data_IF_143888500001
#
_entry.id   IF_143888500001
#
_cell.length_a   1.000
_cell.length_b   1.000
_cell.length_c   1.000
_cell.angle_alpha   90.00
_cell.angle_beta   90.00
_cell.angle_gamma   90.00
#
_symmetry.space_group_name_H-M   'P 1'
#
loop_
_entity.id
_entity.type
_entity.pdbx_description
1 polymer ?
#
# COMPACT_ATOMS: atom_id res chain seq x y z
N UNK A 1 4.35 -1.94 -4.78
CA UNK A 1 3.60 -1.29 -3.81
C UNK A 1 1.93 -1.22 -4.37
N UNK A 2 2.03 -0.94 -5.67
CA UNK A 2 0.92 -0.71 -6.84
C UNK A 2 -0.34 -1.81 -6.63
N UNK A 3 0.94 -3.29 -6.52
CA UNK A 3 -0.24 -4.39 -6.60
C UNK A 3 -0.96 -4.65 -5.03
N UNK A 4 -0.34 -3.80 -3.72
CA UNK A 4 -0.84 -3.89 -2.52
C UNK A 4 -2.11 -3.19 -2.85
N UNK A 5 -1.76 -1.89 -3.36
CA UNK A 5 -2.67 -1.21 -3.51
C UNK A 5 -4.45 -1.23 -4.33
N UNK A 6 -3.67 -1.81 -5.84
CA UNK A 6 -5.29 -2.85 -6.43
C UNK A 6 -6.20 -3.72 -5.75
N UNK A 7 -4.99 -4.43 -4.43
CA UNK A 7 -6.14 -5.88 -4.01
C UNK A 7 -6.62 -5.23 -2.42
N UNK A 8 -6.46 -3.96 -2.35
CA UNK A 8 -7.02 -3.59 -0.98
C UNK A 8 -8.09 -3.81 -0.70
N UNK A 9 -9.42 -4.32 -1.53
CA UNK A 9 -10.62 -4.63 -1.35
C UNK A 9 -11.17 -6.04 -1.12
N UNK A 10 -9.75 -6.63 -1.21
CA UNK A 10 -9.43 -8.25 -1.79
C UNK A 10 -9.52 -9.29 -0.37
N UNK A 11 -10.55 -10.14 -0.32
CA UNK A 11 -10.72 -11.04 0.55
C UNK A 11 -9.68 -12.12 0.41
N UNK A 12 -9.46 -12.86 1.98
CA UNK A 12 -8.44 -13.70 1.68
C UNK A 12 -8.44 -14.97 1.25
N UNK A 13 -9.79 -15.31 0.80
CA UNK A 13 -10.27 -16.39 -0.40
C UNK A 13 -10.33 -15.92 -1.70
N UNK A 14 -10.47 -14.68 -1.92
CA UNK A 14 -9.81 -14.50 -3.25
C UNK A 14 -7.93 -14.44 -3.62
N UNK A 15 -6.96 -13.45 -2.75
CA UNK A 15 -6.38 -13.57 -2.70
C UNK A 15 -5.53 -15.17 -3.24
N UNK A 16 -6.00 -16.01 -1.88
CA UNK A 16 -5.79 -17.63 -2.67
C UNK A 16 -6.13 -18.37 -3.66
N UNK A 17 -7.09 -17.50 -4.18
CA UNK A 17 -7.79 -18.06 -5.45
C UNK A 17 -6.93 -17.44 -6.56
N UNK A 18 -6.59 -16.39 -6.26
CA UNK A 18 -5.29 -15.54 -7.20
C UNK A 18 -3.75 -16.15 -7.43
N UNK A 19 -3.71 -16.37 -5.77
CA UNK A 19 -2.67 -16.77 -5.83
C UNK A 19 -2.34 -18.41 -5.08
N UNK A 20 -2.57 -19.26 -5.85
CA UNK A 20 -2.88 -20.82 -5.62
C UNK A 20 -1.78 -21.57 -4.86
N UNK A 21 -0.47 -20.74 -4.99
CA UNK A 21 0.90 -21.41 -4.43
C UNK A 21 0.59 -21.79 -2.71
N UNK A 22 1.21 -22.44 -1.97
CA UNK A 22 1.46 -21.96 -0.70
C UNK A 22 2.18 -21.12 -0.52
N UNK A 23 3.63 -20.90 -1.42
CA UNK A 23 4.74 -19.83 -1.03
C UNK A 23 4.40 -18.60 -3.05
N UNK A 24 4.68 -17.77 -1.84
CA UNK A 24 4.97 -16.25 -2.98
C UNK A 24 6.33 -16.13 -3.16
N UNK A 25 6.85 -15.95 -4.82
CA UNK A 25 8.06 -15.81 -4.94
C UNK A 25 8.65 -14.60 -4.26
N UNK A 26 9.90 -14.74 -2.95
CA UNK A 26 10.43 -14.03 -2.93
C UNK A 26 11.16 -12.91 -3.22
N UNK A 27 11.03 -11.70 -3.67
CA UNK A 27 11.82 -10.77 -4.32
C UNK A 27 12.16 -9.88 -3.26
N UNK A 28 12.00 -9.76 -2.01
CA UNK A 28 12.97 -8.93 -1.23
C UNK A 28 12.30 -9.51 0.50
N UNK A 29 12.86 -8.71 1.33
CA UNK A 29 12.85 -9.35 3.31
C UNK A 29 11.49 -9.11 3.14
N UNK A 30 10.83 -8.27 2.78
CA UNK A 30 9.27 -7.37 2.88
C UNK A 30 8.35 -8.09 2.16
N UNK A 31 8.71 -9.49 1.24
CA UNK A 31 7.92 -9.52 0.13
C UNK A 31 7.18 -10.63 0.89
N UNK A 32 5.70 -10.61 1.21
CA UNK A 32 5.04 -12.09 1.80
C UNK A 32 5.15 -13.21 1.57
N UNK A 33 5.58 -14.35 2.91
CA UNK A 33 5.92 -15.29 2.00
C UNK A 33 4.45 -16.21 1.80
N UNK A 34 3.17 -15.80 1.72
CA UNK A 34 2.01 -16.90 1.18
C UNK A 34 0.58 -15.61 1.02
N UNK A 35 -0.37 -16.39 0.66
CA UNK A 35 -1.68 -15.13 0.61
C UNK A 35 -2.44 -14.76 1.78
N UNK A 36 -1.91 -15.50 3.04
CA UNK A 36 -2.01 -14.90 4.47
C UNK A 36 -1.33 -13.72 5.02
N UNK A 37 -0.15 -13.77 4.67
CA UNK A 37 0.58 -12.18 5.01
C UNK A 37 0.23 -11.45 4.32
N UNK A 38 0.10 -11.89 2.77
CA UNK A 38 0.08 -10.85 1.85
C UNK A 38 -1.48 -10.02 2.07
N UNK A 39 -2.41 -11.20 2.59
CA UNK A 39 -3.94 -10.68 3.25
C UNK A 39 -3.59 -9.32 4.55
N UNK A 40 -2.57 -10.01 5.06
CA UNK A 40 -2.35 -8.80 6.21
C UNK A 40 -1.95 -7.42 6.10
N UNK A 41 -1.11 -7.50 4.90
CA UNK A 41 -0.41 -6.04 4.23
C UNK A 41 -1.64 -5.67 3.56
N UNK A 42 -2.16 -6.31 2.71
CA UNK A 42 -3.35 -5.59 1.91
C UNK A 42 -4.56 -5.03 3.15
N UNK A 43 -5.03 -5.55 4.24
CA UNK A 43 -5.79 -5.24 5.23
C UNK A 43 -5.31 -3.65 5.97
N UNK A 44 -3.96 -3.65 5.67
CA UNK A 44 -3.50 -2.47 6.18
C UNK A 44 -3.76 -1.20 5.67
N UNK A 45 -3.54 -1.46 3.75
CA UNK A 45 -3.44 -0.90 3.17
C UNK A 45 -4.83 -0.52 3.33
N UNK A 46 -5.90 -1.09 3.23
CA UNK A 46 -7.60 -0.51 3.29
C UNK A 46 -7.83 0.21 4.22
N UNK A 47 -7.17 0.02 5.56
CA UNK A 47 -7.31 0.77 6.70
C UNK A 47 -6.44 2.36 6.48
N UNK A 48 -5.40 1.89 5.98
CA UNK A 48 -4.82 3.61 5.98
C UNK A 48 -5.21 4.24 5.04
N UNK A 49 -5.78 4.03 3.85
CA UNK A 49 -5.93 4.65 2.34
C UNK A 49 -4.86 4.43 1.89
N UNK A 50 -3.70 4.08 1.87
CA UNK A 50 -2.51 3.99 1.44
C UNK A 50 -1.86 3.26 1.89
N UNK A 51 -0.57 2.89 1.20
CA UNK A 51 0.84 2.01 1.47
C UNK A 51 2.20 3.08 1.37
N UNK A 52 3.02 2.47 1.93
CA UNK A 52 4.25 3.33 1.72
C UNK A 52 5.19 2.20 1.73
N UNK A 53 6.59 1.92 0.59
CA UNK A 53 7.44 1.32 1.00
C UNK A 53 8.26 2.01 0.78
N UNK A 54 9.83 1.76 1.61
CA UNK A 54 11.22 2.03 1.70
C UNK A 54 12.04 0.77 1.56
N UNK A 55 12.57 0.82 0.33
CA UNK A 55 13.43 -0.61 -0.08
C UNK A 55 12.71 -1.65 -0.16
N UNK A 56 11.57 -1.74 -0.67
CA UNK A 56 10.60 -3.10 -1.00
C UNK A 56 11.30 -4.14 -2.11
N UNK A 57 11.92 -3.36 -3.13
CA UNK A 57 12.41 -4.39 -4.08
C UNK A 57 14.01 -3.25 -4.60
N UNK A 58 13.97 -2.58 -4.02
CA UNK A 58 15.58 -1.59 -4.42
C UNK A 58 15.74 -0.88 -3.21
N UNK A 59 16.75 -1.02 -2.76
CA UNK A 59 16.99 -0.50 -1.26
C UNK A 59 17.07 1.36 -1.35
N UNK A 60 16.94 1.94 -1.88
CA UNK A 60 16.83 3.10 -2.52
C UNK A 60 15.92 3.51 -3.18
N UNK A 61 14.44 3.51 -3.18
CA UNK A 61 13.47 3.63 -3.54
C UNK A 61 12.94 3.58 -2.71
N UNK A 62 11.53 4.53 -2.76
CA UNK A 62 10.62 4.72 -1.95
C UNK A 62 9.64 4.82 -2.86
N UNK A 63 8.51 4.42 -2.29
CA UNK A 63 7.05 4.29 -2.92
C UNK A 63 6.19 4.60 -2.28
N UNK A 64 4.80 5.49 -2.59
CA UNK A 64 3.74 6.03 -2.25
C UNK A 64 2.48 5.23 -2.86
N UNK A 65 1.87 4.47 -2.65
CA UNK A 65 0.73 3.95 -3.69
C UNK A 65 -0.93 4.45 -2.69
N UNK A 66 -2.16 4.55 -3.70
CA UNK A 66 -3.41 4.39 -2.85
C UNK A 66 -4.27 3.95 -3.90
N UNK A 67 -5.20 2.91 -3.25
CA UNK A 67 -6.38 2.68 -3.88
C UNK A 67 -6.99 3.78 -4.89
N UNK A 68 -7.38 3.48 -5.76
CA UNK A 68 -8.84 4.24 -6.53
C UNK A 68 -9.99 3.10 -6.64
N UNK A 69 -10.97 3.91 -6.31
CA UNK A 69 -12.11 3.42 -6.30
C UNK A 69 -13.24 3.99 -7.31
N UNK A 70 -13.84 2.43 -7.50
CA UNK A 70 -15.03 2.87 -8.57
C UNK A 70 -16.30 2.63 -7.69
N UNK A 71 -17.74 2.50 -8.47
CA UNK A 71 -19.01 2.26 -8.12
C UNK A 71 -19.20 0.81 -7.21
N UNK A 72 -19.78 0.73 -6.74
CA UNK A 72 -20.33 -0.29 -5.94
C UNK A 72 -19.22 -0.25 -4.32
N UNK A 73 -18.10 0.69 -4.47
CA UNK A 73 -16.52 0.44 -3.71
C UNK A 73 -15.59 -0.29 -3.39
N UNK A 74 -15.58 -0.74 -4.82
CA UNK A 74 -14.57 -2.28 -5.70
C UNK A 74 -13.39 -0.92 -5.94
N UNK A 75 -11.78 -1.30 -5.70
CA UNK A 75 -10.47 -1.12 -5.94
C UNK A 75 -10.75 -1.09 -7.66
N UNK A 76 -10.95 -0.15 -8.46
CA UNK A 76 -10.50 -0.13 -9.52
C UNK A 76 -9.21 -0.46 -10.63
N UNK A 77 -8.58 1.00 -9.76
CA UNK A 77 -7.13 0.98 -10.25
C UNK A 77 -6.60 1.38 -8.64
N UNK A 78 -4.92 2.14 -8.95
CA UNK A 78 -4.50 2.24 -7.82
C UNK A 78 -3.26 3.40 -8.50
N UNK A 79 -3.09 4.67 -8.12
CA UNK A 79 -2.14 5.60 -8.45
C UNK A 79 -1.01 5.39 -7.43
N UNK A 80 0.13 5.84 -7.47
CA UNK A 80 1.23 5.56 -7.03
C UNK A 80 2.40 6.52 -7.49
N UNK A 81 3.40 7.09 -6.63
CA UNK A 81 4.63 7.66 -6.78
C UNK A 81 5.76 7.11 -6.38
N UNK A 82 6.50 6.88 -7.41
CA UNK A 82 8.08 6.03 -6.83
C UNK A 82 9.12 7.27 -6.74
N UNK A 83 9.82 7.41 -6.15
CA UNK A 83 11.11 8.73 -5.55
C UNK A 83 12.39 7.72 -5.65
N UNK A 84 13.46 7.99 -5.64
CA UNK A 84 14.68 7.94 -4.76
C UNK A 84 14.88 8.38 -3.67
N UNK A 85 14.63 6.93 -2.63
CA UNK A 85 14.57 6.95 -1.20
C UNK A 85 15.15 8.08 -0.40
N UNK A 86 16.49 8.52 -0.79
CA UNK A 86 17.69 9.27 -0.58
C UNK A 86 17.31 11.09 -0.74
N UNK A 87 15.97 10.84 -1.48
CA UNK A 87 15.43 12.16 -1.89
C UNK A 87 14.44 12.93 -1.40
N UNK A 88 13.50 12.00 -0.22
CA UNK A 88 11.97 12.11 0.10
C UNK A 88 12.74 12.52 1.78
N UNK A 89 13.27 13.33 2.81
CA UNK A 89 12.99 13.67 3.74
C UNK A 89 11.70 13.47 4.37
N UNK A 90 12.26 13.42 5.67
CA UNK A 90 11.27 12.31 6.57
C UNK A 90 10.17 13.66 6.60
N UNK A 91 10.22 14.99 6.88
CA UNK A 91 9.44 16.01 6.60
C UNK A 91 8.61 16.33 5.65
N UNK A 92 9.17 15.73 4.63
CA UNK A 92 8.04 15.67 3.07
C UNK A 92 7.38 14.60 2.71
N UNK A 93 7.54 13.40 4.19
CA UNK A 93 6.96 11.91 3.81
C UNK A 93 5.02 12.56 3.60
N UNK A 94 4.85 13.42 4.72
CA UNK A 94 3.27 13.37 5.20
C UNK A 94 2.77 14.44 3.79
N UNK A 95 3.50 15.10 3.11
CA UNK A 95 3.17 15.60 1.89
C UNK A 95 2.78 15.00 0.47
N UNK A 96 3.55 14.15 0.88
CA UNK A 96 3.71 13.23 -0.37
C UNK A 96 2.50 12.22 -0.17
N UNK A 97 2.18 11.93 0.69
CA UNK A 97 1.42 10.96 0.72
C UNK A 97 -0.29 11.29 0.69
N UNK A 98 -0.15 12.96 1.31
CA UNK A 98 -1.73 13.41 0.94
C UNK A 98 -1.74 13.85 -0.59
N UNK A 99 -1.00 13.92 -1.24
CA UNK A 99 -1.03 14.39 -2.23
C UNK A 99 -1.15 13.04 -3.44
N UNK A 100 -0.49 11.86 -3.05
CA UNK A 100 -1.36 10.72 -3.63
C UNK A 100 -2.60 10.39 -3.25
N UNK A 101 -2.91 10.26 -2.28
CA UNK A 101 -4.08 10.16 -1.41
C UNK A 101 -5.24 11.07 -2.28
N UNK A 102 -4.63 12.49 -2.33
CA UNK A 102 -5.60 13.41 -2.90
C UNK A 102 -6.05 13.03 -4.28
N UNK A 103 -4.93 12.75 -5.14
CA UNK A 103 -5.08 12.08 -6.18
C UNK A 103 -6.24 11.18 -6.41
N UNK A 104 -5.83 9.98 -5.39
CA UNK A 104 -6.60 9.23 -5.81
C UNK A 104 -8.06 9.33 -5.18
N UNK A 105 -8.31 10.09 -4.06
CA UNK A 105 -9.88 10.51 -3.67
C UNK A 105 -10.29 10.90 -5.22
N UNK A 106 -9.76 12.27 -6.30
CA UNK A 106 -10.46 12.92 -7.02
C UNK A 106 -10.87 12.02 -8.30
N UNK A 107 -9.44 11.01 -8.63
CA UNK A 107 -10.17 10.13 -9.43
C UNK A 107 -11.01 9.43 -9.36
N UNK A 108 -11.54 9.21 -7.43
CA UNK A 108 -12.66 8.04 -7.30
C UNK A 108 -13.98 8.36 -7.41
N UNK A 109 -14.02 10.06 -7.47
CA UNK A 109 -14.64 10.96 -6.99
C UNK A 109 -15.08 10.83 -8.87
N UNK A 110 -14.56 11.14 -9.52
CA UNK A 110 -14.88 11.35 -10.99
C UNK A 110 -15.79 9.74 -11.40
N UNK A 111 -15.22 8.34 -10.93
CA UNK A 111 -15.56 7.39 -11.22
C UNK A 111 -16.94 6.93 -10.27
N UNK A 112 -17.99 8.13 -9.70
CA UNK A 112 -18.76 8.00 -9.10
C UNK A 112 -19.06 7.26 -7.72
N UNK A 113 -17.31 7.21 -7.40
CA UNK A 113 -17.40 6.50 -5.41
C UNK A 113 -18.05 7.39 -5.12
N UNK A 114 -18.64 7.04 -3.87
CA UNK A 114 -19.47 7.42 -3.09
C UNK A 114 -18.82 6.92 -1.40
N UNK A 115 -17.64 7.57 -0.77
CA UNK A 115 -17.43 7.59 0.44
C UNK A 115 -18.05 7.19 1.37
N UNK A 116 -18.23 5.56 2.02
CA UNK A 116 -18.84 5.65 3.43
C UNK A 116 -18.67 6.48 4.58
N UNK A 117 -19.51 6.76 4.56
CA UNK A 117 -19.67 7.95 6.14
C UNK A 117 -19.08 7.04 7.26
N UNK A 118 -17.78 7.62 7.37
CA UNK A 118 -17.11 6.86 8.80
C UNK A 118 -15.55 6.45 8.45
N UNK A 119 -15.18 6.48 7.24
CA UNK A 119 -13.82 6.19 6.84
C UNK A 119 -12.77 7.85 7.01
N UNK A 120 -12.78 8.24 7.90
CA UNK A 120 -11.61 9.41 8.38
C UNK A 120 -10.07 8.67 8.23
N UNK A 121 -9.27 8.98 7.20
CA UNK A 121 -8.10 8.46 6.76
C UNK A 121 -7.28 9.26 7.98
N UNK A 122 -6.98 8.02 8.90
CA UNK A 122 -6.25 8.42 10.24
C UNK A 122 -4.87 8.43 9.72
N UNK A 123 -4.33 10.55 9.83
CA UNK A 123 -3.03 11.19 9.71
C UNK A 123 -1.99 10.76 10.30
N UNK A 124 -2.02 9.44 10.61
CA UNK A 124 -1.37 9.19 12.12
C UNK A 124 0.46 8.86 11.66
N UNK A 125 0.82 9.39 12.67
CA UNK A 125 2.25 9.55 12.48
C UNK A 125 3.07 7.69 12.84
N UNK A 126 3.32 7.30 11.34
CA UNK A 126 3.99 6.48 11.23
C UNK A 126 5.36 6.28 11.33
N UNK A 127 5.47 6.15 12.80
CA UNK A 127 7.07 5.59 13.59
C UNK A 127 7.77 4.72 12.82
N UNK A 128 8.85 4.71 11.73
CA UNK A 128 9.77 3.95 11.33
C UNK A 128 10.13 2.93 12.21
N UNK A 129 9.33 1.33 12.18
CA UNK A 129 9.75 0.56 13.55
C UNK A 129 11.32 0.06 12.67
N UNK A 130 12.61 0.37 13.51
CA UNK A 130 13.29 0.05 13.30
C UNK A 130 14.17 -1.36 13.24
N UNK A 131 14.35 -1.79 11.84
CA UNK A 131 14.46 -2.91 11.40
C UNK A 131 15.86 -3.45 12.01
N UNK A 132 15.92 -4.20 13.09
CA UNK A 132 17.09 -4.85 13.38
C UNK A 132 17.80 -5.50 12.88
N UNK A 133 18.75 -5.35 12.08
CA UNK A 133 19.94 -5.66 11.58
C UNK A 133 20.53 -6.40 12.41
N UNK A 134 20.25 -8.10 11.87
CA UNK A 134 20.88 -9.22 12.61
C UNK A 134 22.24 -9.13 11.69
N UNK A 135 23.11 -8.61 12.67
CA UNK A 135 24.68 -9.08 12.00
C UNK A 135 24.57 -10.47 12.19
N UNK A 136 24.90 -11.44 11.37
CA UNK A 136 25.52 -12.84 11.04
C UNK A 136 26.79 -12.81 10.98
N UNK A 137 27.38 -13.52 11.81
CA UNK A 137 28.82 -13.12 12.20
C UNK A 137 29.19 -14.99 11.24
#
# INVERSE_FOLDING_TARGET
>A
MLGHALLADHSLAQLRALYPDEQLPQRGAQTPLNATELFEQVKQVRARGHVISDGFYEAHISTVSAPVFGDGNHVVAAIGLTVPGNRVPDAQRAPLVAAVCGAAAELSALLNYAEPAGRQADAGTDKPRAVALRKQA
#
